data_IF_362645431453
#
_entry.id   IF_362645431453
#
_cell.length_a   1.000
_cell.length_b   1.000
_cell.length_c   1.000
_cell.angle_alpha   90.00
_cell.angle_beta   90.00
_cell.angle_gamma   90.00
#
_symmetry.space_group_name_H-M   'P 1'
#
loop_
_entity.id
_entity.type
_entity.pdbx_description
1 polymer ?
#
# COMPACT_ATOMS: atom_id res chain seq x y z
N UNK A 1 2.20 -29.29 1.98
CA UNK A 1 2.93 -27.27 1.53
C UNK A 1 3.42 -27.45 2.56
N UNK A 2 4.56 -26.55 2.48
CA UNK A 2 5.57 -25.81 3.33
C UNK A 2 5.04 -24.82 3.94
N UNK A 3 5.50 -25.14 5.46
CA UNK A 3 5.02 -24.15 6.23
C UNK A 3 5.25 -22.72 6.36
N UNK A 4 6.02 -22.55 5.84
CA UNK A 4 7.01 -20.84 5.06
C UNK A 4 5.95 -20.59 4.38
N UNK A 5 5.80 -21.60 2.42
CA UNK A 5 5.13 -21.49 1.78
C UNK A 5 3.33 -20.23 2.12
N UNK A 6 3.17 -21.47 2.93
CA UNK A 6 1.54 -21.17 3.48
C UNK A 6 1.75 -19.59 3.96
N UNK A 7 2.32 -19.56 5.02
CA UNK A 7 2.73 -18.15 5.93
C UNK A 7 2.98 -17.02 5.09
N UNK A 8 3.94 -17.16 4.21
CA UNK A 8 4.14 -16.06 2.78
C UNK A 8 2.83 -15.81 1.90
N UNK A 9 2.01 -17.06 1.78
CA UNK A 9 0.91 -17.03 1.03
C UNK A 9 -0.34 -15.88 1.58
N UNK A 10 -0.21 -16.37 2.93
CA UNK A 10 -1.29 -15.23 3.87
C UNK A 10 -0.66 -14.21 4.29
N UNK A 11 0.67 -13.88 4.23
CA UNK A 11 1.38 -12.09 4.20
C UNK A 11 0.89 -11.45 3.21
N UNK A 12 1.21 -12.20 2.22
CA UNK A 12 1.12 -11.48 0.71
C UNK A 12 -0.91 -11.02 0.49
N UNK A 13 -2.07 -11.92 0.97
CA UNK A 13 -3.44 -11.16 1.65
C UNK A 13 -3.31 -10.56 2.01
N UNK A 14 -2.84 -10.71 3.19
CA UNK A 14 -2.37 -9.28 4.49
C UNK A 14 -2.05 -8.05 3.65
N UNK A 15 -1.13 -7.56 2.68
CA UNK A 15 -0.91 -6.99 1.83
C UNK A 15 -1.40 -6.35 1.60
N UNK A 16 -2.17 -7.39 0.32
CA UNK A 16 -3.04 -6.98 -0.66
C UNK A 16 -4.32 -6.18 -0.20
N UNK A 17 -4.68 -6.55 1.05
CA UNK A 17 -5.53 -6.23 2.16
C UNK A 17 -5.38 -4.61 2.58
N UNK A 18 -4.06 -4.61 3.14
CA UNK A 18 -4.05 -3.10 3.20
C UNK A 18 -3.47 -1.79 2.65
N UNK A 19 -3.45 -2.83 1.26
CA UNK A 19 -3.30 -1.41 -0.02
C UNK A 19 -4.77 -1.30 -0.29
N UNK A 20 -6.09 -2.40 -0.48
CA UNK A 20 -6.92 -2.00 -0.54
C UNK A 20 -7.97 -1.17 0.56
N UNK A 21 -7.29 -0.92 1.81
CA UNK A 21 -7.56 -0.25 2.50
C UNK A 21 -6.92 1.55 2.78
N UNK A 22 -5.29 1.08 2.02
CA UNK A 22 -4.62 2.48 1.46
C UNK A 22 -5.12 3.14 0.57
N UNK A 23 -6.04 2.44 -0.36
CA UNK A 23 -6.85 2.66 -1.64
C UNK A 23 -7.99 3.72 -1.41
N UNK A 24 -8.75 3.20 -0.24
CA UNK A 24 -9.88 3.66 0.43
C UNK A 24 -9.87 5.13 1.46
N UNK A 25 -8.62 5.33 2.17
CA UNK A 25 -7.88 6.19 2.35
C UNK A 25 -7.29 6.98 1.31
N UNK A 26 -7.10 6.90 0.34
CA UNK A 26 -6.79 7.92 -1.03
C UNK A 26 -8.11 8.42 -1.17
N UNK A 27 -9.23 7.39 -1.46
CA UNK A 27 -10.32 8.14 -1.98
C UNK A 27 -11.19 9.38 -0.74
N UNK A 28 -10.97 9.13 0.56
CA UNK A 28 -11.14 9.72 1.35
C UNK A 28 -10.64 11.12 1.62
N UNK A 29 -8.84 10.81 1.43
CA UNK A 29 -8.11 12.26 1.03
C UNK A 29 -8.36 13.15 -0.27
N UNK A 30 -8.99 12.74 -1.23
CA UNK A 30 -9.10 13.78 -2.18
C UNK A 30 -10.49 13.92 -2.05
N UNK A 31 -11.49 13.29 -1.32
CA UNK A 31 -12.60 14.15 -0.82
C UNK A 31 -12.58 15.19 -0.13
N UNK A 32 -11.56 14.74 0.91
CA UNK A 32 -11.61 16.06 2.13
C UNK A 32 -10.20 17.36 1.31
N UNK A 33 -9.37 16.96 0.41
CA UNK A 33 -8.82 18.06 -0.36
C UNK A 33 -9.53 18.87 -1.19
N UNK A 34 -10.91 18.22 -1.94
CA UNK A 34 -12.17 18.59 -2.80
C UNK A 34 -12.95 19.97 -1.72
N UNK A 35 -12.79 19.40 -0.43
CA UNK A 35 -13.47 20.28 -0.06
C UNK A 35 -12.88 21.00 1.36
N UNK A 36 -11.24 21.06 1.03
CA UNK A 36 -10.54 21.81 2.10
C UNK A 36 -11.09 21.72 3.71
N UNK A 37 -10.92 20.35 4.21
CA UNK A 37 -11.48 19.55 5.26
C UNK A 37 -9.85 19.49 5.49
N UNK A 38 -9.33 20.59 6.24
CA UNK A 38 -7.84 20.16 6.93
C UNK A 38 -7.47 19.35 7.97
N UNK A 39 -8.73 19.12 9.08
CA UNK A 39 -9.10 18.52 9.91
C UNK A 39 -9.21 16.95 10.02
N UNK A 40 -10.03 16.75 8.65
CA UNK A 40 -10.10 15.25 8.12
C UNK A 40 -8.93 15.19 7.51
N UNK A 41 -7.96 15.91 6.52
CA UNK A 41 -6.89 15.07 6.30
C UNK A 41 -6.00 14.97 7.11
N UNK A 42 -5.72 15.86 8.28
CA UNK A 42 -4.68 15.54 8.77
C UNK A 42 -4.93 13.51 9.75
N UNK A 43 -6.18 13.52 9.89
CA UNK A 43 -6.70 12.29 10.24
C UNK A 43 -6.25 10.86 9.63
N UNK A 44 -6.68 11.42 7.66
CA UNK A 44 -6.59 10.20 7.10
C UNK A 44 -5.22 10.02 6.87
N UNK A 45 -3.97 11.14 6.72
CA UNK A 45 -2.73 10.92 6.97
C UNK A 45 -1.83 10.08 7.83
N UNK A 46 -2.62 10.41 9.12
CA UNK A 46 -1.99 9.84 10.27
C UNK A 46 -2.14 8.05 10.13
N UNK A 47 -3.50 8.06 9.61
CA UNK A 47 -4.08 6.52 9.23
C UNK A 47 -3.52 6.05 8.21
N UNK A 48 -3.13 6.57 6.95
CA UNK A 48 -2.45 6.03 5.86
C UNK A 48 -1.12 5.73 6.50
N UNK A 49 -0.18 6.61 6.91
CA UNK A 49 1.30 6.36 7.64
C UNK A 49 1.16 5.13 8.63
N UNK A 50 -0.01 4.74 9.24
CA UNK A 50 0.18 3.63 10.27
C UNK A 50 0.06 2.32 9.38
N UNK A 51 -0.65 2.52 7.97
CA UNK A 51 -1.04 1.01 7.08
C UNK A 51 0.45 1.30 6.08
N UNK A 52 1.25 2.12 6.07
CA UNK A 52 2.52 1.87 5.14
C UNK A 52 3.47 1.13 6.03
N UNK A 53 3.18 1.70 7.89
CA UNK A 53 4.63 0.89 8.42
C UNK A 53 4.24 -0.44 8.55
N UNK A 54 3.02 -0.93 8.28
CA UNK A 54 2.10 -2.30 8.44
C UNK A 54 2.90 -3.31 7.21
N UNK A 55 2.49 -2.35 5.84
CA UNK A 55 3.02 -2.72 4.77
C UNK A 55 4.76 -3.28 4.92
N UNK A 56 5.35 -2.13 5.20
CA UNK A 56 6.51 -2.35 5.51
C UNK A 56 7.14 -3.49 6.29
N UNK A 57 6.46 -3.69 7.62
CA UNK A 57 6.83 -4.93 8.42
C UNK A 57 6.62 -6.25 7.28
N UNK A 58 5.21 -6.15 7.22
CA UNK A 58 4.76 -7.35 5.98
C UNK A 58 5.98 -7.43 5.39
N UNK A 59 6.43 -6.98 4.36
CA UNK A 59 7.37 -7.19 3.44
C UNK A 59 8.83 -7.62 4.03
N UNK A 60 9.20 -7.26 4.64
CA UNK A 60 10.16 -7.30 5.78
C UNK A 60 10.38 -8.88 6.23
N UNK A 61 8.65 -9.44 6.85
CA UNK A 61 8.69 -10.48 7.18
C UNK A 61 8.58 -11.62 6.05
N UNK A 62 7.91 -11.21 4.95
CA UNK A 62 7.66 -12.10 3.84
C UNK A 62 9.19 -12.31 3.23
N UNK A 63 10.47 -11.24 3.33
CA UNK A 63 11.71 -11.31 2.94
C UNK A 63 12.29 -11.99 3.82
N UNK A 64 12.43 -12.03 4.88
CA UNK A 64 12.77 -12.90 5.74
C UNK A 64 12.36 -14.43 6.00
N UNK A 65 11.04 -14.86 5.73
CA UNK A 65 10.70 -15.77 5.23
C UNK A 65 11.76 -16.55 3.99
N UNK A 66 11.57 -15.73 2.96
CA UNK A 66 11.52 -16.53 1.84
C UNK A 66 13.34 -16.69 1.76
N UNK A 67 14.36 -15.88 1.99
CA UNK A 67 15.59 -15.83 2.29
C UNK A 67 16.43 -17.36 2.92
N UNK A 68 14.99 -18.12 3.28
CA UNK A 68 15.06 -19.73 4.10
C UNK A 68 14.85 -20.34 2.99
N UNK A 69 14.34 -20.21 1.99
CA UNK A 69 13.41 -21.18 1.11
C UNK A 69 14.18 -21.94 -0.20
N UNK A 70 14.16 -22.99 -0.49
CA UNK A 70 15.31 -23.59 -1.58
C UNK A 70 14.93 -23.14 -2.91
N UNK A 71 15.54 -22.47 -3.60
CA UNK A 71 15.82 -22.22 -5.04
C UNK A 71 14.56 -22.74 -5.96
N UNK A 72 13.97 -24.13 -5.57
CA UNK A 72 12.56 -25.02 -6.32
C UNK A 72 11.27 -24.27 -5.49
N UNK A 73 11.83 -24.08 -4.05
CA UNK A 73 10.65 -23.66 -3.55
C UNK A 73 10.31 -22.32 -3.58
N UNK A 74 11.09 -21.32 -3.68
CA UNK A 74 11.04 -20.29 -3.97
C UNK A 74 10.36 -19.97 -5.59
N UNK A 75 10.90 -20.40 -6.68
CA UNK A 75 10.21 -20.49 -7.95
C UNK A 75 8.51 -20.50 -8.23
N UNK A 76 8.67 -21.81 -7.03
CA UNK A 76 7.15 -22.15 -7.12
C UNK A 76 6.46 -21.20 -5.91
N UNK A 77 6.53 -20.81 -5.16
CA UNK A 77 6.19 -19.64 -4.32
C UNK A 77 5.55 -18.47 -5.32
N UNK A 78 7.10 -17.99 -6.28
CA UNK A 78 6.64 -17.10 -7.46
C UNK A 78 5.19 -17.40 -8.05
N UNK A 79 5.45 -18.57 -8.84
CA UNK A 79 4.90 -19.11 -9.76
C UNK A 79 2.93 -18.96 -8.85
N UNK A 80 2.86 -19.60 -8.40
CA UNK A 80 1.24 -19.56 -6.97
C UNK A 80 1.05 -18.34 -6.75
N UNK A 81 2.02 -17.95 -6.58
CA UNK A 81 1.06 -16.12 -6.32
C UNK A 81 1.23 -15.18 -7.39
N UNK A 82 1.81 -15.67 -8.39
CA UNK A 82 1.47 -14.21 -9.55
C UNK A 82 0.69 -13.57 -10.03
N UNK A 83 0.04 -14.05 -9.46
CA UNK A 83 -1.70 -13.27 -10.13
C UNK A 83 -1.73 -12.23 -8.96
N UNK A 84 -1.70 -12.85 -7.96
CA UNK A 84 -1.40 -11.69 -6.17
C UNK A 84 -0.62 -10.72 -6.45
N UNK A 85 0.87 -10.91 -6.70
CA UNK A 85 1.81 -10.32 -6.69
C UNK A 85 1.28 -8.66 -7.80
N UNK A 86 0.90 -9.21 -8.94
CA UNK A 86 0.51 -8.62 -10.07
C UNK A 86 -0.62 -7.72 -9.81
N UNK A 87 -1.78 -7.70 -8.93
CA UNK A 87 -2.88 -6.98 -8.06
C UNK A 87 -1.84 -5.83 -7.05
N UNK A 88 -1.11 -6.61 -6.42
CA UNK A 88 -0.59 -5.61 -5.29
C UNK A 88 0.67 -4.80 -5.72
N UNK A 89 1.10 -5.22 -7.01
CA UNK A 89 1.71 -4.33 -7.92
C UNK A 89 0.87 -2.90 -8.09
N UNK A 90 -0.17 -3.37 -9.28
CA UNK A 90 -0.92 -2.39 -9.81
C UNK A 90 -1.70 -1.34 -8.62
N UNK A 91 -2.06 -2.13 -7.50
CA UNK A 91 -2.79 -1.49 -6.40
C UNK A 91 -1.37 -0.05 -5.76
N UNK A 92 -0.40 -0.86 -5.49
CA UNK A 92 0.78 0.12 -5.05
C UNK A 92 0.41 1.14 -6.05
N UNK A 93 0.98 1.28 -7.26
CA UNK A 93 1.05 2.03 -8.55
C UNK A 93 -0.06 3.63 -8.31
N UNK A 94 -1.25 2.82 -8.46
CA UNK A 94 -2.11 3.87 -8.08
C UNK A 94 -2.62 4.24 -6.93
N UNK A 95 -1.83 3.67 -6.04
CA UNK A 95 -1.66 4.46 -4.10
C UNK A 95 -0.98 5.80 -4.63
N UNK A 96 0.25 5.46 -5.21
CA UNK A 96 1.13 6.30 -5.59
C UNK A 96 0.87 7.59 -6.76
N UNK A 97 -0.29 7.21 -7.81
CA UNK A 97 -0.51 8.26 -8.71
C UNK A 97 -1.50 9.51 -7.74
N UNK A 98 -2.75 8.88 -7.46
CA UNK A 98 -3.55 9.43 -6.16
C UNK A 98 -2.66 9.96 -4.98
N UNK A 99 -1.36 10.05 -4.90
CA UNK A 99 -1.11 10.47 -3.92
C UNK A 99 -0.04 11.94 -4.68
N UNK A 100 0.50 12.04 -5.53
CA UNK A 100 0.93 12.83 -6.37
C UNK A 100 -0.10 13.50 -6.49
N UNK A 101 -1.02 13.21 -7.26
CA UNK A 101 -2.68 13.88 -7.59
C UNK A 101 -2.85 14.55 -6.38
N UNK A 102 -2.83 14.61 -5.50
CA UNK A 102 -3.76 15.15 -4.00
C UNK A 102 -2.32 16.08 -3.68
N UNK A 103 -0.99 15.73 -3.66
CA UNK A 103 -0.01 16.65 -3.04
C UNK A 103 -0.22 17.65 -4.15
N UNK A 104 0.01 17.57 -5.44
CA UNK A 104 -0.30 18.52 -6.87
C UNK A 104 -1.30 20.05 -6.44
N UNK A 105 -2.50 18.95 -5.96
CA UNK A 105 -3.57 20.04 -6.14
C UNK A 105 -3.23 20.88 -4.31
N UNK A 106 -2.87 20.28 -3.50
CA UNK A 106 -2.66 21.13 -2.35
C UNK A 106 -1.98 22.11 -2.03
N UNK A 107 -0.56 21.75 -3.20
CA UNK A 107 0.44 22.76 -3.63
C UNK A 107 -0.29 24.03 -4.24
N UNK A 108 -1.07 23.62 -4.96
CA UNK A 108 -1.56 24.59 -5.93
C UNK A 108 -2.77 25.87 -4.98
N UNK A 109 -3.27 25.08 -4.05
CA UNK A 109 -4.13 25.22 -3.10
C UNK A 109 -3.34 26.37 -2.46
N UNK A 110 -2.42 26.31 -1.57
CA UNK A 110 -1.17 26.68 -1.27
C UNK A 110 -1.21 28.31 -1.43
N UNK A 111 -0.28 27.78 -3.23
CA UNK A 111 0.11 29.10 -3.95
C UNK A 111 -0.83 30.46 -4.25
N UNK A 112 -2.34 29.72 -4.55
CA UNK A 112 -3.10 30.43 -4.89
C UNK A 112 -4.01 31.19 -4.01
N UNK A 113 -3.37 31.03 -2.61
CA UNK A 113 -4.45 31.79 -1.55
C UNK A 113 -3.13 32.96 -1.41
N UNK A 114 -2.11 33.34 -1.66
CA UNK A 114 -1.11 34.31 -1.49
C UNK A 114 -1.10 35.47 -2.84
N UNK A 115 -2.48 35.40 -3.63
CA UNK A 115 -2.66 36.06 -4.23
C UNK A 115 -4.57 37.09 -3.54
#
# INVERSE_FOLDING_TARGET
MDKQKEEITKLLKYKQKTCAQLLEKMGEQMEAVRIQDNSRLLLIIEVKENLILDLNKTDQKISDLAKNLSDTAQRSLVKDNEALGKRIELDLEKIIEQETVCQKKLNILKNGILE
#
